data_IF_814808788721
#
_entry.id   IF_814808788721
#
_cell.length_a   1.000
_cell.length_b   1.000
_cell.length_c   1.000
_cell.angle_alpha   90.00
_cell.angle_beta   90.00
_cell.angle_gamma   90.00
#
_symmetry.space_group_name_H-M   'P 1'
#
loop_
_entity.id
_entity.type
_entity.pdbx_description
1 polymer ?
#
# COMPACT_ATOMS: atom_id res chain seq x y z
N UNK A 1 -11.10 15.99 -15.46
CA UNK A 1 -10.52 16.62 -14.29
C UNK A 1 -10.52 15.00 -13.56
N UNK A 2 -9.24 15.17 -13.38
CA UNK A 2 -8.66 13.34 -12.47
C UNK A 2 -9.69 13.53 -11.01
N UNK A 3 -9.92 12.51 -10.57
CA UNK A 3 -10.89 12.74 -9.12
C UNK A 3 -9.63 12.83 -8.10
N UNK A 4 -9.93 13.34 -7.49
CA UNK A 4 -9.11 13.92 -6.09
C UNK A 4 -9.53 12.94 -5.23
N UNK A 5 -8.68 12.04 -4.70
CA UNK A 5 -8.85 11.18 -3.79
C UNK A 5 -8.42 11.58 -2.36
N UNK A 6 -9.48 11.97 -1.32
CA UNK A 6 -9.03 12.76 -0.35
C UNK A 6 -8.79 11.18 0.90
N UNK A 7 -8.32 11.51 1.72
CA UNK A 7 -7.53 9.86 2.78
C UNK A 7 -9.05 9.42 2.72
N UNK A 8 -10.18 10.20 3.38
CA UNK A 8 -11.46 9.29 3.89
C UNK A 8 -11.75 8.28 2.68
N UNK A 9 -11.61 8.73 1.65
CA UNK A 9 -12.18 8.20 0.20
C UNK A 9 -11.56 6.99 0.01
N UNK A 10 -9.63 7.26 0.40
CA UNK A 10 -8.76 6.22 0.04
C UNK A 10 -8.96 5.45 1.30
N UNK A 11 -9.18 5.81 2.43
CA UNK A 11 -9.68 4.64 3.60
C UNK A 11 -10.39 3.62 3.37
N UNK A 12 -11.64 4.27 2.95
CA UNK A 12 -12.95 3.65 2.65
C UNK A 12 -13.06 2.34 1.31
N UNK A 13 -11.80 3.28 0.31
CA UNK A 13 -11.58 1.95 -0.29
C UNK A 13 -10.78 0.52 -0.24
N UNK A 14 -9.89 1.35 0.72
CA UNK A 14 -9.17 0.11 0.80
C UNK A 14 -9.67 -1.25 1.86
N UNK A 15 -10.48 -0.46 2.79
CA UNK A 15 -11.40 -1.85 3.73
C UNK A 15 -12.14 -1.93 3.28
N UNK A 16 -12.88 -1.45 1.72
CA UNK A 16 -13.78 -2.45 1.25
C UNK A 16 -13.23 -3.55 0.48
N UNK A 17 -12.07 -3.23 0.02
CA UNK A 17 -10.73 -4.34 -0.82
C UNK A 17 -10.55 -5.19 0.17
N UNK A 18 -10.29 -5.14 1.42
CA UNK A 18 -9.56 -5.65 2.32
C UNK A 18 -11.02 -6.42 3.23
N UNK A 19 -11.41 -6.07 2.81
CA UNK A 19 -13.49 -7.32 3.46
C UNK A 19 -13.68 -7.99 2.33
N UNK A 20 -13.27 -7.64 0.76
CA UNK A 20 -13.56 -8.48 -0.22
C UNK A 20 -12.39 -9.63 -0.11
N UNK A 21 -11.49 -9.29 0.41
CA UNK A 21 -10.41 -10.06 0.03
C UNK A 21 -10.65 -11.41 1.79
N UNK A 22 -10.88 -10.78 2.82
CA UNK A 22 -11.02 -11.86 3.72
C UNK A 22 -12.59 -12.65 3.74
N UNK A 23 -13.49 -11.98 3.22
CA UNK A 23 -14.83 -12.91 2.53
C UNK A 23 -14.23 -13.73 1.53
N UNK A 24 -14.24 -13.75 0.84
CA UNK A 24 -13.25 -14.53 -0.40
C UNK A 24 -12.51 -15.32 -0.52
N UNK A 25 -11.11 -14.87 0.25
CA UNK A 25 -9.97 -15.02 -0.35
C UNK A 25 -9.15 -15.51 1.37
N UNK A 26 -9.86 -15.81 2.22
CA UNK A 26 -9.41 -15.98 3.90
C UNK A 26 -8.26 -16.71 3.86
N UNK A 27 -8.27 -18.20 3.54
CA UNK A 27 -7.17 -19.19 3.23
C UNK A 27 -6.37 -19.02 2.60
N UNK A 28 -5.99 -17.65 1.92
CA UNK A 28 -4.72 -17.15 1.62
C UNK A 28 -4.21 -16.17 2.92
N UNK A 29 -4.86 -16.08 3.90
CA UNK A 29 -4.43 -15.58 5.41
C UNK A 29 -4.21 -16.43 6.31
N UNK A 30 -5.19 -17.77 6.24
CA UNK A 30 -5.22 -18.41 6.99
C UNK A 30 -4.19 -19.77 6.72
N UNK A 31 -3.75 -19.65 5.69
CA UNK A 31 -2.71 -20.67 4.91
C UNK A 31 -1.13 -20.01 5.45
N UNK A 32 -0.80 -18.75 5.62
CA UNK A 32 0.27 -17.52 5.54
C UNK A 32 0.38 -17.80 4.38
N UNK A 33 -0.19 -17.74 3.18
CA UNK A 33 0.79 -17.39 1.64
C UNK A 33 1.25 -16.43 1.90
N UNK A 34 2.20 -16.00 1.05
CA UNK A 34 3.42 -15.07 0.75
C UNK A 34 2.81 -13.20 0.88
N UNK A 35 3.16 -12.67 1.19
CA UNK A 35 2.75 -10.90 1.27
C UNK A 35 2.45 -10.97 -0.09
N UNK A 36 3.56 -11.32 -1.24
CA UNK A 36 3.43 -11.02 -2.43
C UNK A 36 1.90 -11.60 -3.42
N UNK A 37 1.31 -12.80 -2.45
CA UNK A 37 0.76 -13.46 -3.23
C UNK A 37 -1.14 -12.58 -2.70
N UNK A 38 -0.98 -12.30 -1.25
CA UNK A 38 -1.81 -11.35 -0.69
C UNK A 38 -2.12 -9.79 -1.16
N UNK A 39 -1.16 -9.26 -1.50
CA UNK A 39 -1.06 -8.23 -2.70
C UNK A 39 -1.46 -8.85 -3.52
N UNK A 40 -1.21 -9.71 -4.83
CA UNK A 40 -1.57 -9.86 -5.78
C UNK A 40 -3.12 -10.13 -5.98
N UNK A 41 -4.07 -10.29 -4.71
CA UNK A 41 -5.09 -10.96 -4.60
C UNK A 41 -6.24 -9.31 -4.37
N UNK A 42 -5.59 -8.38 -3.27
CA UNK A 42 -5.51 -7.25 -2.95
C UNK A 42 -5.86 -6.74 -4.17
N UNK A 43 -4.88 -6.54 -5.18
CA UNK A 43 -4.90 -5.22 -6.60
C UNK A 43 -6.13 -6.18 -7.20
N UNK A 44 -6.71 -7.33 -7.58
CA UNK A 44 -7.44 -7.41 -8.29
C UNK A 44 -8.59 -6.66 -7.96
N UNK A 45 -9.00 -6.51 -6.54
CA UNK A 45 -10.19 -6.09 -5.62
C UNK A 45 -9.68 -4.41 -5.85
N UNK A 46 -8.46 -3.41 -5.79
CA UNK A 46 -8.74 -2.53 -5.66
C UNK A 46 -8.62 -2.24 -7.37
N UNK A 47 -8.44 -3.04 -8.33
CA UNK A 47 -8.60 -2.76 -9.80
C UNK A 47 -10.03 -2.87 -10.07
N UNK A 48 -10.68 -3.38 -9.61
CA UNK A 48 -12.23 -3.30 -10.00
C UNK A 48 -13.11 -2.16 -9.82
N UNK A 49 -12.34 -1.38 -8.73
CA UNK A 49 -12.85 0.17 -8.12
C UNK A 49 -12.83 1.08 -9.40
N UNK A 50 -14.49 1.70 -9.78
CA UNK A 50 -14.20 2.58 -10.12
C UNK A 50 -13.76 3.87 -9.63
N UNK A 51 -13.72 4.06 -8.92
CA UNK A 51 -13.48 5.22 -7.86
C UNK A 51 -11.72 5.22 -8.70
N UNK A 52 -10.96 4.59 -8.61
CA UNK A 52 -9.48 4.18 -8.68
C UNK A 52 -9.60 4.15 -10.02
N UNK A 53 -10.30 4.23 -11.18
CA UNK A 53 -10.44 4.18 -12.39
C UNK A 53 -9.38 5.75 -13.30
N UNK A 54 -9.10 6.14 -13.37
CA UNK A 54 -8.05 7.35 -13.35
C UNK A 54 -6.19 6.88 -12.79
N UNK A 55 -6.11 6.18 -12.19
CA UNK A 55 -4.73 5.53 -10.98
C UNK A 55 -4.60 4.12 -11.92
N UNK A 56 -3.14 3.98 -12.39
CA UNK A 56 -2.77 2.56 -12.26
C UNK A 56 -2.43 2.02 -11.38
N UNK A 57 -2.81 0.32 -10.80
CA UNK A 57 -2.64 -0.18 -9.66
C UNK A 57 -1.52 -1.24 -9.98
N UNK A 58 -0.12 -1.01 -9.43
CA UNK A 58 0.65 -1.77 -9.68
C UNK A 58 1.46 -2.56 -8.41
N UNK A 59 1.71 -4.18 -8.38
CA UNK A 59 2.51 -4.54 -7.60
C UNK A 59 4.51 -4.94 -7.67
N UNK A 60 5.09 -3.97 -7.15
CA UNK A 60 6.67 -4.61 -7.16
C UNK A 60 7.24 -3.50 -7.98
N UNK A 61 6.42 -2.09 -8.39
CA UNK A 61 6.53 -1.46 -9.41
C UNK A 61 8.05 0.02 -9.21
N UNK A 62 9.26 -0.94 -9.75
CA UNK A 62 9.90 -0.02 -9.20
C UNK A 62 11.20 0.78 -10.26
N UNK A 63 9.62 1.34 -11.17
CA UNK A 63 10.40 2.32 -11.85
C UNK A 63 10.27 4.02 -11.91
N UNK A 64 11.31 4.40 -12.40
CA UNK A 64 11.25 6.16 -12.16
C UNK A 64 10.54 6.87 -13.69
N UNK A 65 10.05 7.86 -13.59
CA UNK A 65 9.46 8.64 -14.78
C UNK A 65 10.91 9.29 -15.33
N UNK A 66 10.99 9.29 -16.92
CA UNK A 66 11.68 9.91 -17.57
C UNK A 66 13.01 8.54 -18.28
N UNK A 67 13.88 8.03 -17.37
CA UNK A 67 14.99 7.35 -17.60
C UNK A 67 14.58 5.44 -17.89
N UNK A 68 13.87 5.26 -16.99
CA UNK A 68 13.15 4.07 -16.43
C UNK A 68 14.01 3.49 -15.31
N UNK A 69 14.80 4.38 -15.01
CA UNK A 69 15.60 3.74 -13.61
C UNK A 69 15.23 3.27 -12.47
N UNK A 70 15.97 2.43 -11.91
CA UNK A 70 14.73 1.93 -11.08
C UNK A 70 14.57 2.79 -9.57
N UNK A 71 13.61 2.54 -8.84
CA UNK A 71 13.27 3.59 -7.34
C UNK A 71 14.53 2.85 -6.76
N UNK A 72 14.94 3.78 -5.70
CA UNK A 72 16.03 3.80 -5.11
C UNK A 72 15.49 3.89 -3.54
N UNK A 73 15.99 3.49 -2.09
CA UNK A 73 15.46 3.95 -0.67
C UNK A 73 16.42 4.58 -0.51
N UNK A 74 16.53 4.93 0.75
CA UNK A 74 17.34 5.59 1.27
C UNK A 74 18.91 5.53 1.57
N UNK A 75 19.27 3.85 1.55
CA UNK A 75 20.59 3.66 1.23
C UNK A 75 20.61 2.73 0.18
N UNK A 76 20.09 3.70 -1.28
CA UNK A 76 20.38 3.61 -2.47
C UNK A 76 20.22 2.02 -3.25
N UNK A 77 19.74 1.31 -2.59
CA UNK A 77 19.33 -0.28 -3.14
C UNK A 77 18.06 0.13 -3.50
N UNK A 78 17.90 -1.34 -4.57
CA UNK A 78 16.65 -0.71 -5.40
C UNK A 78 15.51 -1.03 -4.30
N UNK A 79 14.15 -0.07 -4.34
CA UNK A 79 12.97 0.14 -3.85
C UNK A 79 11.78 -0.52 -4.60
N UNK A 80 11.33 -1.28 -3.76
CA UNK A 80 10.10 -2.29 -4.51
C UNK A 80 8.64 -2.22 -3.42
N UNK A 81 7.88 -1.16 -3.88
CA UNK A 81 6.72 -0.97 -3.14
C UNK A 81 5.42 -2.65 -2.91
N UNK A 82 5.21 -2.86 -2.46
CA UNK A 82 4.64 -4.02 -2.71
C UNK A 82 3.16 -3.46 -3.49
N UNK A 83 2.73 -2.85 -2.81
CA UNK A 83 1.55 -2.07 -4.10
C UNK A 83 1.90 -0.43 -4.17
N UNK A 84 1.78 -0.30 -5.07
CA UNK A 84 1.47 1.21 -5.75
C UNK A 84 -0.06 1.75 -6.22
N UNK A 85 -0.54 2.56 -5.92
CA UNK A 85 -1.19 3.29 -7.15
C UNK A 85 -0.96 4.72 -6.83
N UNK A 86 -0.68 4.95 -8.68
CA UNK A 86 -0.08 6.02 -9.11
C UNK A 86 -0.28 6.20 -10.65
N UNK A 87 0.24 7.20 -11.28
CA UNK A 87 0.50 7.04 -12.97
C UNK A 87 1.60 6.39 -13.21
N UNK A 88 1.65 5.28 -14.02
CA UNK A 88 2.87 5.61 -15.31
C UNK A 88 2.88 6.47 -16.10
N UNK A 89 3.98 6.43 -16.49
CA UNK A 89 4.23 7.63 -17.40
C UNK A 89 4.06 9.31 -17.18
N UNK A 90 4.45 9.32 -16.16
CA UNK A 90 3.79 11.07 -15.64
C UNK A 90 5.23 11.30 -14.28
N UNK A 91 5.46 12.58 -14.43
CA UNK A 91 6.47 13.11 -13.41
C UNK A 91 6.33 13.51 -11.92
N UNK A 92 5.31 12.24 -11.43
CA UNK A 92 5.25 12.16 -9.98
C UNK A 92 3.87 12.91 -9.13
N UNK A 93 3.74 14.08 -10.00
CA UNK A 93 2.66 15.06 -9.38
C UNK A 93 1.55 14.39 -8.90
N UNK A 94 1.64 13.14 -9.44
CA UNK A 94 -0.23 12.58 -9.06
C UNK A 94 -0.02 11.23 -8.43
N UNK A 95 1.12 10.92 -7.75
CA UNK A 95 1.45 9.35 -7.32
C UNK A 95 0.33 9.53 -5.80
N UNK A 96 -0.58 9.23 -5.17
CA UNK A 96 -1.17 8.87 -4.54
C UNK A 96 -1.31 7.86 -3.51
N UNK A 97 -0.83 6.44 -3.70
CA UNK A 97 -0.14 5.77 -2.06
C UNK A 97 0.88 4.99 -2.60
N UNK A 98 2.03 4.88 -1.67
CA UNK A 98 2.38 3.56 -1.74
C UNK A 98 2.38 2.71 -0.81
N UNK A 99 2.11 1.42 -0.78
CA UNK A 99 1.40 0.49 -0.01
C UNK A 99 2.89 -0.54 0.11
N UNK A 100 3.37 -0.74 2.24
CA UNK A 100 3.91 -2.11 2.34
C UNK A 100 3.07 -2.82 2.85
N UNK A 101 3.05 -3.59 2.92
CA UNK A 101 2.03 -4.94 3.87
C UNK A 101 3.32 -5.99 4.54
N UNK A 102 2.54 -6.71 5.46
CA UNK A 102 3.17 -7.77 6.65
C UNK A 102 2.34 -8.96 6.94
N UNK A 103 2.45 -9.85 7.21
CA UNK A 103 2.02 -10.66 7.70
C UNK A 103 2.19 -11.63 8.51
N UNK A 104 1.42 -11.89 10.03
CA UNK A 104 1.98 -12.93 11.00
C UNK A 104 2.83 -12.64 11.97
N UNK A 105 4.11 -11.59 11.41
CA UNK A 105 5.40 -11.62 11.84
C UNK A 105 5.32 -10.43 13.33
N UNK A 106 6.64 -10.98 13.90
CA UNK A 106 6.80 -9.68 15.49
C UNK A 106 7.52 -8.81 14.66
N UNK A 107 7.11 -7.95 13.51
CA UNK A 107 8.20 -6.64 13.24
C UNK A 107 9.04 -6.66 14.24
N UNK A 108 10.30 -6.71 14.13
CA UNK A 108 11.22 -5.84 15.11
C UNK A 108 11.01 -4.34 15.25
N UNK A 109 11.10 -3.54 15.87
CA UNK A 109 11.12 -1.99 16.12
C UNK A 109 12.35 -1.91 15.28
N UNK A 110 13.36 -2.39 15.18
CA UNK A 110 13.92 -2.08 13.80
C UNK A 110 13.93 -2.11 12.30
N UNK A 111 13.20 -3.04 11.85
CA UNK A 111 12.42 -3.73 10.73
C UNK A 111 11.32 -2.34 10.49
N UNK A 112 10.63 -1.66 11.39
CA UNK A 112 9.93 -0.74 11.27
C UNK A 112 10.24 0.66 11.38
N UNK A 113 11.28 0.55 11.71
CA UNK A 113 12.00 1.93 11.71
C UNK A 113 12.59 2.34 10.45
N UNK A 114 13.26 1.05 10.05
CA UNK A 114 14.02 1.11 8.62
C UNK A 114 12.41 1.31 7.54
N UNK A 115 11.34 0.77 7.73
CA UNK A 115 10.46 0.97 6.47
C UNK A 115 9.97 2.41 6.60
N UNK A 116 9.71 3.15 8.28
CA UNK A 116 9.59 4.68 8.54
C UNK A 116 10.60 5.39 7.62
N UNK A 117 12.15 5.24 7.60
CA UNK A 117 13.00 6.02 7.13
C UNK A 117 12.37 5.85 5.51
N UNK A 118 12.42 4.88 4.97
CA UNK A 118 11.98 4.64 3.82
C UNK A 118 11.08 5.48 3.24
N UNK A 119 10.07 5.33 3.96
CA UNK A 119 8.77 6.09 4.35
C UNK A 119 9.23 7.19 3.82
N UNK A 120 9.80 8.20 4.90
CA UNK A 120 10.04 9.65 4.50
C UNK A 120 11.02 9.85 3.73
N UNK A 121 12.22 8.99 3.53
CA UNK A 121 12.68 9.17 2.03
C UNK A 121 11.99 8.82 0.53
N UNK A 122 11.09 8.48 0.37
CA UNK A 122 10.26 7.81 -0.89
C UNK A 122 9.24 9.17 -0.80
N UNK A 123 8.59 9.76 0.25
CA UNK A 123 7.53 10.57 0.26
C UNK A 123 8.28 12.20 -0.40
N UNK A 124 9.68 12.42 -0.16
CA UNK A 124 10.31 13.29 -0.61
C UNK A 124 10.67 13.45 -2.15
N UNK A 125 11.51 12.42 -2.41
CA UNK A 125 11.94 11.63 -3.84
C UNK A 125 10.47 11.22 -5.20
N UNK A 126 9.89 10.87 -4.51
CA UNK A 126 8.69 10.34 -5.42
C UNK A 126 7.15 10.99 -5.17
N UNK A 127 7.17 11.78 -4.25
CA UNK A 127 5.64 12.57 -4.29
C UNK A 127 4.64 12.21 -4.29
N UNK A 128 4.43 10.59 -3.43
CA UNK A 128 3.31 10.41 -2.96
C UNK A 128 2.59 10.63 -2.03
N UNK A 129 1.45 11.07 -2.22
CA UNK A 129 0.15 11.60 -1.28
C UNK A 129 0.01 11.36 -0.21
N UNK A 130 0.05 9.64 -0.37
CA UNK A 130 -0.39 8.85 0.83
C UNK A 130 0.64 7.76 1.40
N UNK A 131 1.12 7.22 2.46
CA UNK A 131 1.67 6.08 2.42
C UNK A 131 1.33 5.39 3.43
N UNK A 132 1.31 3.77 3.37
CA UNK A 132 0.23 3.21 4.65
C UNK A 132 1.07 1.39 4.49
N UNK A 133 1.29 1.59 5.69
CA UNK A 133 1.65 0.24 5.96
C UNK A 133 0.54 -0.45 6.77
N UNK A 134 0.47 -1.71 6.18
CA UNK A 134 -0.64 -2.60 6.26
C UNK A 134 -0.10 -4.27 7.03
N UNK A 135 -0.86 -4.63 7.90
CA UNK A 135 -0.42 -5.82 8.85
C UNK A 135 -1.43 -6.85 8.92
N UNK A 136 -1.62 -8.06 8.36
CA UNK A 136 -2.55 -8.90 7.92
C UNK A 136 -2.70 -10.01 8.96
N UNK A 137 -3.46 -10.16 10.04
CA UNK A 137 -3.83 -11.31 11.17
C UNK A 137 -5.10 -11.71 10.43
N UNK A 138 -5.24 -13.20 10.90
CA UNK A 138 -6.64 -13.62 10.74
C UNK A 138 -8.16 -13.45 11.37
N UNK A 139 -7.71 -12.54 12.30
CA UNK A 139 -8.56 -12.14 13.37
C UNK A 139 -8.58 -10.64 12.90
N UNK A 140 -8.11 -10.09 12.54
CA UNK A 140 -8.17 -8.32 12.27
C UNK A 140 -6.85 -7.93 11.46
N UNK A 141 -7.26 -6.33 10.74
CA UNK A 141 -6.11 -5.66 10.00
C UNK A 141 -5.81 -4.75 11.05
N UNK A 142 -4.17 -4.51 11.28
CA UNK A 142 -4.06 -3.56 11.45
C UNK A 142 -3.23 -2.26 10.15
N UNK A 143 -3.57 -1.41 10.45
CA UNK A 143 -2.78 -0.53 9.30
C UNK A 143 -2.57 1.29 9.95
N UNK A 144 -1.73 1.70 9.30
CA UNK A 144 -0.67 2.74 9.82
C UNK A 144 -0.84 3.67 8.32
N UNK A 145 -1.60 4.91 8.64
CA UNK A 145 -1.58 5.69 7.11
C UNK A 145 -1.38 6.98 7.34
N UNK A 146 -0.33 7.07 7.01
CA UNK A 146 1.36 8.76 6.99
C UNK A 146 0.20 9.91 5.42
N UNK A 147 0.35 10.94 6.17
CA UNK A 147 -0.17 12.32 5.55
C UNK A 147 0.32 13.24 5.99
N UNK A 148 0.48 14.16 5.20
CA UNK A 148 0.85 15.66 5.65
C UNK A 148 1.64 15.74 7.01
N UNK A 149 2.94 15.37 7.32
CA UNK A 149 3.38 15.15 8.79
C UNK A 149 2.62 14.29 9.48
N UNK A 150 1.14 14.03 9.41
CA UNK A 150 0.54 12.93 10.45
C UNK A 150 0.66 11.61 10.35
N UNK A 151 0.02 11.44 11.17
CA UNK A 151 -0.07 9.47 10.79
C UNK A 151 -1.24 9.27 11.43
N UNK A 152 -2.44 7.67 11.09
CA UNK A 152 -3.61 7.80 11.52
C UNK A 152 -3.46 6.05 11.92
N UNK A 153 -3.80 5.34 12.77
CA UNK A 153 -3.11 3.99 13.23
C UNK A 153 -5.35 3.76 13.29
N UNK A 154 -4.95 2.79 12.63
CA UNK A 154 -6.53 2.10 12.48
C UNK A 154 -6.34 0.09 12.62
N UNK A 155 -7.36 -0.09 13.67
CA UNK A 155 -7.60 -2.22 13.72
C UNK A 155 -9.06 -2.53 13.39
N UNK A 156 -9.09 -2.80 12.12
CA UNK A 156 -10.34 -3.64 11.31
C UNK A 156 -10.39 -5.09 12.07
N UNK A 157 -11.24 -5.15 12.70
CA UNK A 157 -11.25 -6.31 13.50
C UNK A 157 -12.45 -7.45 12.77
N UNK A 158 -12.27 -8.68 12.90
CA UNK A 158 -13.02 -9.90 11.29
C UNK A 158 -14.10 -10.60 12.62
N UNK A 159 -14.37 -10.13 13.60
CA UNK A 159 -14.91 -11.13 14.62
C UNK A 159 -16.47 -11.38 14.33
N UNK A 160 -16.99 -10.66 13.13
CA UNK A 160 -18.40 -10.50 13.39
C UNK A 160 -18.85 -10.53 11.29
N UNK A 161 -17.87 -11.54 10.34
CA UNK A 161 -17.71 -11.92 8.95
C UNK A 161 -18.38 -13.44 8.77
#
# INVERSE_FOLDING_TARGET
MKNIINKELLLKIIEEAIKSLYKNDIDLIEYKSSERNIMATLNCYLKSDKRLSDYDIDIEYNREWGNGDSKRDYNKSPNTADLLIHTRWSNSEWNLLYLEAKTYFNITEKEKENDINTIRFCKTKFSYEYWMFICFNKENVKYELYYNQSMIQWTFNFWYI
#
